data_IF_144276241915
#
_entry.id   IF_144276241915
#
_cell.length_a   1.000
_cell.length_b   1.000
_cell.length_c   1.000
_cell.angle_alpha   90.00
_cell.angle_beta   90.00
_cell.angle_gamma   90.00
#
_symmetry.space_group_name_H-M   'P 1'
#
loop_
_entity.id
_entity.type
_entity.pdbx_description
1 polymer ?
#
# COMPACT_ATOMS: atom_id res chain seq x y z
N UNK A 1 15.05 -6.07 -0.12
CA UNK A 1 14.18 -5.65 -0.89
C UNK A 1 13.52 -6.53 -2.04
N UNK A 2 14.25 -7.40 -2.94
CA UNK A 2 13.33 -8.24 -3.75
C UNK A 2 12.28 -8.96 -3.34
N UNK A 3 12.85 -9.68 -1.85
CA UNK A 3 11.98 -10.78 -1.26
C UNK A 3 10.69 -9.91 -0.51
N UNK A 4 11.08 -8.92 -0.24
CA UNK A 4 9.45 -7.84 0.36
C UNK A 4 8.55 -7.64 -0.96
N UNK A 5 9.29 -7.46 -2.06
CA UNK A 5 8.72 -7.36 -3.51
C UNK A 5 7.70 -8.07 -3.86
N UNK A 6 8.39 -9.50 -3.51
CA UNK A 6 7.26 -10.56 -4.36
C UNK A 6 6.48 -11.07 -2.95
N UNK A 7 6.46 -10.96 -1.64
CA UNK A 7 5.67 -11.18 -0.43
C UNK A 7 4.04 -10.11 -0.66
N UNK A 8 4.61 -8.66 -1.07
CA UNK A 8 3.91 -7.95 -1.09
C UNK A 8 2.94 -8.17 -2.88
N UNK A 9 3.78 -8.46 -3.36
CA UNK A 9 2.94 -8.68 -5.08
C UNK A 9 2.00 -9.75 -4.59
N UNK A 10 2.22 -11.10 -4.40
CA UNK A 10 1.53 -12.35 -4.51
C UNK A 10 0.24 -12.00 -2.82
N UNK A 11 0.50 -10.92 -2.02
CA UNK A 11 -0.50 -10.62 -1.20
C UNK A 11 -1.41 -9.83 -2.27
N UNK A 12 -1.02 -8.58 -2.56
CA UNK A 12 -2.25 -7.76 -3.57
C UNK A 12 -2.54 -8.67 -4.26
N UNK A 13 -1.94 -10.13 -4.84
CA UNK A 13 -2.47 -10.55 -6.67
C UNK A 13 -3.94 -11.19 -5.54
N UNK A 14 -3.52 -11.91 -4.59
CA UNK A 14 -4.34 -12.95 -3.77
C UNK A 14 -6.03 -12.03 -3.30
N UNK A 15 -5.67 -10.86 -2.94
CA UNK A 15 -6.30 -9.41 -2.46
C UNK A 15 -7.25 -9.35 -3.75
N UNK A 16 -6.56 -9.20 -5.00
CA UNK A 16 -7.46 -8.60 -5.93
C UNK A 16 -8.61 -10.27 -6.77
N UNK A 17 -8.36 -10.97 -6.81
CA UNK A 17 -9.43 -12.16 -7.09
C UNK A 17 -10.73 -12.09 -6.58
N UNK A 18 -10.58 -11.12 -5.19
CA UNK A 18 -11.50 -11.20 -4.10
C UNK A 18 -12.88 -9.94 -4.32
N UNK A 19 -12.10 -8.86 -5.17
CA UNK A 19 -12.15 -7.36 -5.34
C UNK A 19 -13.79 -7.36 -5.82
N UNK A 20 -14.67 -6.65 -5.32
CA UNK A 20 -16.04 -6.15 -6.15
C UNK A 20 -16.07 -5.20 -7.23
N UNK A 21 -15.73 -5.46 -8.36
CA UNK A 21 -15.39 -4.32 -8.80
C UNK A 21 -16.59 -3.52 -9.17
N UNK A 22 -18.06 -3.30 -8.84
CA UNK A 22 -18.92 -2.58 -8.46
C UNK A 22 -18.67 -1.83 -7.50
N UNK A 23 -17.86 -1.78 -6.41
CA UNK A 23 -17.57 -0.86 -5.06
C UNK A 23 -16.62 -0.06 -5.65
N UNK A 24 -16.88 1.36 -5.89
CA UNK A 24 -15.89 2.14 -6.16
C UNK A 24 -14.65 2.31 -4.67
N UNK A 25 -15.14 2.08 -3.77
CA UNK A 25 -13.67 2.49 -2.93
C UNK A 25 -12.87 1.10 -3.13
N UNK A 26 -12.93 -0.02 -3.57
CA UNK A 26 -12.45 -1.20 -3.74
C UNK A 26 -11.75 -1.25 -5.19
N UNK A 27 -12.46 -0.73 -5.73
CA UNK A 27 -11.64 -0.07 -7.23
C UNK A 27 -10.74 0.89 -6.91
N UNK A 28 -11.11 2.20 -6.45
CA UNK A 28 -9.93 3.14 -6.15
C UNK A 28 -8.75 2.15 -5.62
N UNK A 29 -8.95 1.54 -4.51
CA UNK A 29 -8.25 0.60 -3.82
C UNK A 29 -6.99 -0.23 -5.03
N UNK A 30 -7.86 -0.50 -5.46
CA UNK A 30 -6.76 -1.28 -6.57
C UNK A 30 -6.17 -0.84 -7.01
N UNK A 31 -6.52 0.49 -8.18
CA UNK A 31 -5.93 1.81 -8.71
C UNK A 31 -4.63 1.86 -7.87
N UNK A 32 -5.06 2.60 -6.60
CA UNK A 32 -3.76 2.97 -6.10
C UNK A 32 -2.43 1.79 -5.61
N UNK A 33 -3.26 0.56 -5.33
CA UNK A 33 -2.05 -0.47 -5.20
C UNK A 33 -1.26 -0.95 -6.53
N UNK A 34 -2.10 -1.07 -7.63
CA UNK A 34 -1.00 -1.32 -8.78
C UNK A 34 -0.25 -0.17 -9.03
N UNK A 35 -0.42 0.98 -8.82
CA UNK A 35 0.39 2.33 -9.22
C UNK A 35 1.71 2.01 -7.70
N UNK A 36 0.96 1.88 -6.60
CA UNK A 36 2.31 1.41 -5.62
C UNK A 36 2.82 0.39 -6.02
N UNK A 37 2.59 -0.93 -6.58
CA UNK A 37 3.30 -2.00 -6.91
C UNK A 37 4.01 -1.63 -8.31
N UNK A 38 3.72 -0.87 -9.61
CA UNK A 38 4.96 -0.25 -10.12
C UNK A 38 5.54 0.40 -9.80
N UNK A 39 5.41 1.20 -8.25
CA UNK A 39 6.88 2.32 -7.64
C UNK A 39 7.29 1.63 -6.86
N UNK A 40 7.32 0.49 -6.45
CA UNK A 40 7.93 -0.46 -5.65
C UNK A 40 9.04 -1.67 -6.47
N UNK A 41 8.11 -1.73 -7.69
CA UNK A 41 8.97 -2.32 -8.78
C UNK A 41 10.13 -1.35 -9.36
N UNK A 42 9.80 -0.29 -9.45
CA UNK A 42 10.59 0.86 -10.15
C UNK A 42 12.08 0.96 -9.13
N UNK A 43 11.57 0.83 -7.87
CA UNK A 43 12.76 1.21 -6.62
C UNK A 43 13.56 -0.13 -7.01
N UNK A 44 12.93 -1.41 -6.42
CA UNK A 44 13.63 -2.63 -6.56
C UNK A 44 14.49 -3.01 -7.76
N UNK A 45 13.88 -2.49 -9.19
CA UNK A 45 14.91 -2.58 -10.06
C UNK A 45 15.70 -1.91 -11.09
N UNK A 46 15.52 -0.43 -9.91
CA UNK A 46 16.23 0.65 -10.49
C UNK A 46 16.10 1.24 -11.91
N UNK A 47 14.46 1.11 -11.88
CA UNK A 47 13.72 1.40 -13.30
C UNK A 47 12.87 2.96 -13.00
N UNK A 48 13.15 3.79 -13.90
CA UNK A 48 12.44 5.25 -13.76
C UNK A 48 10.84 4.77 -14.84
N UNK A 49 9.73 4.25 -14.05
CA UNK A 49 8.69 4.57 -15.24
C UNK A 49 7.77 5.61 -14.81
N UNK A 50 8.05 6.40 -13.74
CA UNK A 50 7.51 8.12 -14.40
C UNK A 50 8.45 8.78 -13.69
N UNK A 51 8.11 10.00 -14.09
CA UNK A 51 9.17 11.85 -13.52
C UNK A 51 8.88 11.45 -12.15
N UNK A 52 9.86 11.95 -11.60
CA UNK A 52 9.61 12.27 -10.08
C UNK A 52 8.69 12.56 -9.65
N UNK A 53 8.72 13.81 -10.52
CA UNK A 53 7.33 15.18 -9.52
C UNK A 53 5.59 13.76 -9.49
N UNK A 54 5.46 13.01 -10.52
CA UNK A 54 4.50 12.22 -10.56
C UNK A 54 4.63 11.22 -9.00
N UNK A 55 5.75 10.64 -8.70
CA UNK A 55 5.96 9.76 -7.35
C UNK A 55 5.85 10.83 -6.20
N UNK A 56 6.27 12.24 -6.13
CA UNK A 56 6.24 12.76 -4.74
C UNK A 56 4.18 13.20 -5.00
N UNK A 57 3.48 13.75 -5.95
CA UNK A 57 2.30 13.22 -5.70
C UNK A 57 1.54 12.09 -5.26
N UNK A 58 1.96 11.02 -6.29
CA UNK A 58 1.29 10.22 -5.64
C UNK A 58 1.20 9.71 -4.24
N UNK A 59 3.01 9.45 -3.58
CA UNK A 59 3.18 9.64 -2.33
C UNK A 59 2.26 10.48 -0.95
N UNK A 60 2.25 11.67 -1.49
CA UNK A 60 1.27 12.23 -0.74
C UNK A 60 -0.14 12.30 -0.81
N UNK A 61 -0.87 12.02 -2.07
CA UNK A 61 -1.90 11.38 -2.07
C UNK A 61 -2.46 10.11 -1.43
N UNK A 62 -1.46 8.99 -1.88
CA UNK A 62 -1.55 7.38 -1.31
C UNK A 62 -1.59 7.43 0.39
N UNK A 63 -0.81 8.40 1.04
CA UNK A 63 -0.31 8.22 2.53
C UNK A 63 -1.84 8.87 2.97
N UNK A 64 -2.09 10.17 2.35
CA UNK A 64 -3.55 10.98 3.07
C UNK A 64 -4.62 9.75 2.76
N UNK A 65 -4.88 9.31 1.30
CA UNK A 65 -5.77 8.23 1.13
C UNK A 65 -5.93 6.98 2.04
N UNK A 66 -4.48 6.45 2.45
CA UNK A 66 -4.35 4.79 3.82
C UNK A 66 -4.66 5.50 4.92
N UNK A 67 -4.56 6.97 5.50
CA UNK A 67 -4.16 6.85 6.52
C UNK A 67 -6.20 7.26 6.61
N UNK A 68 -6.56 7.83 5.77
CA UNK A 68 -8.45 8.01 5.64
C UNK A 68 -8.70 6.57 5.86
N UNK A 69 -8.26 5.65 5.23
CA UNK A 69 -9.18 4.31 5.03
C UNK A 69 -9.03 3.61 6.23
N UNK A 70 -7.18 3.76 6.82
CA UNK A 70 -7.66 3.22 8.02
C UNK A 70 -8.46 3.83 9.12
N UNK A 71 -9.02 5.20 9.55
CA UNK A 71 -9.69 5.12 10.37
C UNK A 71 -11.08 5.12 9.99
N UNK A 72 -11.54 4.82 8.52
CA UNK A 72 -13.18 4.54 8.54
C UNK A 72 -13.13 2.74 8.58
N UNK A 73 -12.16 1.81 8.54
CA UNK A 73 -11.88 0.99 8.76
C UNK A 73 -11.96 0.44 9.86
N UNK A 74 -11.56 1.07 10.47
CA UNK A 74 -11.13 0.76 12.45
C UNK A 74 -12.27 1.38 12.54
N UNK A 75 -13.15 2.13 12.33
CA UNK A 75 -14.80 2.91 13.13
C UNK A 75 -15.59 1.38 12.81
N UNK A 76 -15.49 1.26 11.55
CA UNK A 76 -16.41 -0.16 11.32
C UNK A 76 -16.17 -1.38 11.80
N UNK A 77 -15.05 -1.76 12.39
CA UNK A 77 -14.31 -3.01 12.99
C UNK A 77 -14.39 -2.77 14.35
N UNK A 78 -14.29 -1.89 14.62
CA UNK A 78 -14.31 -1.64 16.01
C UNK A 78 -15.79 -1.89 17.21
N UNK A 79 -16.83 -1.69 15.68
CA UNK A 79 -18.20 -1.56 16.12
C UNK A 79 -18.45 -3.34 16.00
N UNK A 80 -17.73 -3.87 15.13
CA UNK A 80 -18.12 -5.51 15.22
C UNK A 80 -17.21 -6.52 15.45
N UNK A 81 -16.09 -6.16 16.25
CA UNK A 81 -14.82 -7.59 16.88
C UNK A 81 -15.62 -7.61 18.26
N UNK A 82 -15.32 -8.93 18.62
CA UNK A 82 -16.20 -9.36 19.78
C UNK A 82 -14.31 -10.02 20.81
N UNK A 83 -13.25 -10.27 20.13
CA UNK A 83 -11.96 -10.41 20.46
C UNK A 83 -10.96 -9.32 20.46
N UNK A 84 -10.44 -8.76 21.70
CA UNK A 84 -9.19 -8.14 21.35
C UNK A 84 -8.12 -8.24 20.64
N UNK A 85 -7.78 -9.43 20.86
CA UNK A 85 -6.18 -10.10 20.70
C UNK A 85 -5.78 -10.40 19.24
N UNK A 86 -7.01 -10.66 18.66
CA UNK A 86 -7.03 -10.70 16.78
C UNK A 86 -6.75 -10.03 16.40
N UNK A 87 -7.32 -9.09 16.30
CA UNK A 87 -7.58 -7.52 15.89
C UNK A 87 -6.27 -6.84 16.36
N UNK A 88 -5.78 -6.70 17.65
CA UNK A 88 -4.42 -5.81 17.79
C UNK A 88 -3.26 -6.78 16.96
N UNK A 89 -3.07 -7.75 16.81
CA UNK A 89 -2.42 -8.69 16.15
C UNK A 89 -2.51 -8.24 14.24
N UNK A 90 -3.05 -8.63 13.88
CA UNK A 90 -3.57 -7.98 12.46
C UNK A 90 -2.92 -6.63 12.33
N UNK A 91 -3.87 -6.05 13.30
CA UNK A 91 -3.13 -4.59 13.05
C UNK A 91 -1.63 -4.16 13.03
N UNK A 92 -1.11 -4.38 14.18
CA UNK A 92 0.27 -4.48 13.85
C UNK A 92 1.04 -4.97 12.72
N UNK A 93 0.61 -6.37 12.48
CA UNK A 93 1.48 -6.61 10.48
C UNK A 93 0.90 -5.95 9.81
N UNK A 94 -0.32 -5.38 9.90
CA UNK A 94 -1.00 -4.40 8.71
C UNK A 94 0.06 -3.13 8.58
N UNK A 95 0.34 -2.38 9.79
CA UNK A 95 1.32 -1.49 10.21
C UNK A 95 2.60 -1.64 9.58
N UNK A 96 3.34 -2.90 10.16
CA UNK A 96 4.86 -3.10 9.65
C UNK A 96 4.74 -3.29 7.87
N UNK A 97 3.82 -3.42 7.72
CA UNK A 97 3.88 -4.04 6.29
C UNK A 97 3.58 -2.39 5.64
N UNK A 98 2.97 -1.57 5.65
CA UNK A 98 2.77 -0.07 5.55
C UNK A 98 4.17 0.55 5.76
N UNK A 99 4.71 0.43 6.74
CA UNK A 99 5.72 1.15 7.36
C UNK A 99 6.81 0.94 5.76
N UNK A 100 7.20 -0.53 5.55
CA UNK A 100 7.53 -1.04 4.52
C UNK A 100 7.84 -0.53 3.22
N UNK A 101 6.03 -0.07 2.96
CA UNK A 101 5.52 -0.01 1.52
C UNK A 101 6.13 1.42 1.26
N UNK A 102 5.62 2.76 2.42
CA UNK A 102 5.67 4.33 2.67
C UNK A 102 7.45 3.97 2.29
N UNK A 103 7.77 3.68 3.36
CA UNK A 103 9.25 3.87 3.22
C UNK A 103 9.82 3.71 1.61
N UNK A 104 9.55 2.71 1.18
CA UNK A 104 9.96 2.08 -0.29
C UNK A 104 9.83 3.13 -1.28
N UNK A 105 8.54 3.66 -1.62
CA UNK A 105 8.13 4.57 -2.16
C UNK A 105 8.44 5.91 -2.06
N UNK A 106 8.77 6.34 -0.55
CA UNK A 106 8.72 7.81 -0.77
C UNK A 106 10.90 7.59 -0.73
N UNK A 107 11.80 6.50 -0.61
CA UNK A 107 12.71 6.76 -1.17
C UNK A 107 12.92 7.00 -2.86
N UNK A 108 11.46 6.22 -3.39
CA UNK A 108 11.59 6.19 -4.94
C UNK A 108 11.16 7.69 -5.46
N UNK A 109 10.34 7.96 -4.68
CA UNK A 109 9.78 9.64 -4.83
C UNK A 109 10.73 10.35 -4.92
N UNK A 110 11.37 10.40 -3.63
CA UNK A 110 12.19 11.88 -3.03
C UNK A 110 13.80 11.72 -2.81
N UNK A 111 14.05 10.28 -2.88
CA UNK A 111 15.77 9.91 -3.11
C UNK A 111 15.88 9.63 -4.33
N UNK A 112 17.42 9.87 -5.16
CA UNK A 112 17.71 9.02 -6.03
C UNK A 112 17.90 7.65 -5.31
N UNK A 113 17.50 6.72 -6.48
CA UNK A 113 17.65 5.29 -6.89
C UNK A 113 19.24 5.27 -7.36
N UNK A 114 19.93 4.94 -6.26
CA UNK A 114 21.60 5.34 -6.55
C UNK A 114 21.73 4.91 -7.78
N UNK A 115 22.24 5.47 -8.83
CA UNK A 115 23.22 4.95 -9.91
C UNK A 115 24.37 3.83 -9.49
#
# INVERSE_FOLDING_TARGET
MKIYFWFFLLISTYNFLWIDMSNFRELMNLIITVIGLLGIYGYVYKKEIFRKSFWRIFFMFDLLYTMGFMLLVSKEKYMRIHSNDEFIFASLVVLIFLFVYFRTLYKYAFKETGK
#
